data_IF_134261806361
#
_entry.id   IF_134261806361
#
_cell.length_a   1.000
_cell.length_b   1.000
_cell.length_c   1.000
_cell.angle_alpha   90.00
_cell.angle_beta   90.00
_cell.angle_gamma   90.00
#
_symmetry.space_group_name_H-M   'P 1'
#
loop_
_entity.id
_entity.type
_entity.pdbx_description
1 polymer ?
#
# COMPACT_ATOMS: atom_id res chain seq x y z
N UNK A 1 26.71 32.39 74.38
CA UNK A 1 28.00 32.90 75.03
C UNK A 1 28.33 32.77 76.26
N UNK A 2 29.10 31.85 76.95
CA UNK A 2 29.73 32.58 78.15
C UNK A 2 30.04 33.81 78.41
N UNK A 3 30.07 33.60 79.67
CA UNK A 3 30.33 34.97 80.62
C UNK A 3 31.15 35.92 80.25
N UNK A 4 32.42 35.38 79.07
CA UNK A 4 33.56 35.61 78.67
C UNK A 4 33.11 36.13 76.88
N UNK A 5 31.98 35.71 76.58
CA UNK A 5 31.66 35.64 75.08
C UNK A 5 31.79 34.59 74.10
N UNK A 6 32.80 33.96 75.08
CA UNK A 6 33.11 32.21 73.71
C UNK A 6 31.63 31.43 73.70
N UNK A 7 31.78 30.74 73.06
CA UNK A 7 30.73 29.97 72.43
C UNK A 7 30.39 29.03 73.66
N UNK A 8 29.68 28.63 73.97
CA UNK A 8 29.57 27.50 75.19
C UNK A 8 29.67 26.09 74.46
N UNK A 9 29.88 25.04 75.10
CA UNK A 9 30.42 23.35 74.66
C UNK A 9 29.35 23.25 74.10
N UNK A 10 27.60 23.26 74.59
CA UNK A 10 26.32 22.94 73.79
C UNK A 10 26.21 24.14 72.22
N UNK A 11 26.71 24.89 72.24
CA UNK A 11 26.74 25.58 71.46
C UNK A 11 27.20 25.12 70.05
N UNK A 12 28.65 24.92 70.11
CA UNK A 12 29.88 23.72 69.77
C UNK A 12 29.15 22.65 69.17
N UNK A 13 28.28 21.90 69.83
CA UNK A 13 28.11 20.66 69.54
C UNK A 13 26.74 20.56 68.37
N UNK A 14 26.01 21.48 68.66
CA UNK A 14 24.65 21.92 68.17
C UNK A 14 25.04 21.88 66.81
N UNK A 15 25.98 23.08 66.90
CA UNK A 15 26.82 23.79 65.26
C UNK A 15 27.23 22.66 64.87
N UNK A 16 27.76 21.91 64.98
CA UNK A 16 28.65 20.69 64.18
C UNK A 16 27.74 19.51 63.99
N UNK A 17 26.78 19.18 64.56
CA UNK A 17 25.69 18.75 64.51
C UNK A 17 24.54 18.87 63.36
N UNK A 18 24.41 20.11 63.35
CA UNK A 18 24.11 20.93 62.11
C UNK A 18 24.21 20.84 60.72
N UNK A 19 25.51 21.45 61.01
CA UNK A 19 26.32 21.19 59.57
C UNK A 19 27.06 19.46 59.40
N UNK A 20 26.63 18.94 60.27
CA UNK A 20 26.78 16.94 59.46
C UNK A 20 25.28 16.56 58.75
N UNK A 21 24.00 17.17 59.51
CA UNK A 21 22.49 16.93 59.02
C UNK A 21 22.87 17.60 57.51
N UNK A 22 23.57 18.79 57.64
CA UNK A 22 23.35 19.68 56.15
C UNK A 22 24.60 18.80 55.34
N UNK A 23 25.35 18.27 55.55
CA UNK A 23 26.22 17.50 54.34
C UNK A 23 24.93 16.58 53.71
N UNK A 24 24.92 15.57 54.59
CA UNK A 24 23.84 14.48 54.97
C UNK A 24 22.91 14.64 54.05
N UNK A 25 22.34 15.47 53.87
CA UNK A 25 21.31 16.25 52.96
C UNK A 25 22.03 16.71 51.96
N UNK A 26 22.75 17.52 51.61
CA UNK A 26 23.22 17.66 50.16
C UNK A 26 23.79 16.34 49.46
N UNK A 27 24.52 15.34 49.97
CA UNK A 27 24.70 14.03 49.49
C UNK A 27 23.15 13.04 48.83
N UNK A 28 22.52 13.16 49.89
CA UNK A 28 21.23 12.88 49.68
C UNK A 28 20.23 13.49 48.39
N UNK A 29 20.72 15.04 47.90
CA UNK A 29 19.79 15.48 47.01
C UNK A 29 20.59 15.26 45.72
N UNK A 30 21.82 15.24 46.16
CA UNK A 30 23.00 14.71 44.74
C UNK A 30 22.24 13.21 44.18
N UNK A 31 22.49 12.70 44.89
CA UNK A 31 21.91 11.34 44.62
C UNK A 31 20.89 10.93 44.28
N UNK A 32 19.70 11.55 44.75
CA UNK A 32 17.98 11.66 43.79
C UNK A 32 18.08 12.61 42.80
N UNK A 33 18.96 13.75 42.81
CA UNK A 33 19.13 14.10 41.15
C UNK A 33 20.18 13.07 40.06
N UNK A 34 21.44 12.17 40.25
CA UNK A 34 21.67 11.90 39.66
C UNK A 34 20.72 10.27 39.12
N UNK A 35 19.84 9.34 39.98
CA UNK A 35 18.78 8.64 39.97
C UNK A 35 17.93 9.48 39.08
N UNK A 36 17.14 10.94 38.61
CA UNK A 36 16.52 11.55 38.15
C UNK A 36 16.93 11.77 36.60
N UNK A 37 18.42 11.84 36.75
CA UNK A 37 18.58 12.06 35.22
C UNK A 37 18.48 10.57 34.56
N UNK A 38 19.16 9.41 35.55
CA UNK A 38 19.21 8.10 34.53
C UNK A 38 17.63 7.37 34.64
N UNK A 39 16.64 7.89 35.40
CA UNK A 39 15.28 7.53 34.91
C UNK A 39 14.78 8.49 33.38
N UNK A 40 15.04 9.70 33.75
CA UNK A 40 14.80 10.70 32.41
C UNK A 40 15.24 9.82 30.91
N UNK A 41 17.15 9.86 31.03
CA UNK A 41 17.85 8.95 29.78
C UNK A 41 16.68 7.56 29.88
N UNK A 42 16.72 6.71 30.93
CA UNK A 42 16.01 5.44 30.53
C UNK A 42 14.04 5.83 29.70
N UNK A 43 13.50 6.93 30.10
CA UNK A 43 12.24 6.53 29.41
C UNK A 43 12.52 7.92 28.64
N UNK A 44 13.66 8.49 28.09
CA UNK A 44 13.61 9.26 26.72
C UNK A 44 14.39 7.97 25.70
N UNK A 45 15.21 6.42 25.90
CA UNK A 45 15.35 5.71 24.95
C UNK A 45 14.31 4.88 25.15
N UNK A 46 12.83 5.02 26.24
CA UNK A 46 11.77 3.98 25.70
C UNK A 46 11.10 4.85 24.72
N UNK A 47 11.17 5.98 24.77
CA UNK A 47 10.33 6.72 24.05
C UNK A 47 10.41 6.41 22.64
N UNK A 48 11.94 6.66 22.19
CA UNK A 48 13.01 6.96 20.97
C UNK A 48 12.56 4.97 20.36
N UNK A 49 12.56 4.43 21.12
CA UNK A 49 12.73 2.66 21.17
C UNK A 49 10.55 2.58 20.42
N UNK A 50 10.03 2.84 21.32
CA UNK A 50 8.26 2.92 20.79
C UNK A 50 8.61 3.53 19.17
N UNK A 51 9.04 4.96 18.94
CA UNK A 51 8.69 5.71 18.03
C UNK A 51 8.98 4.55 16.78
N UNK A 52 10.47 4.10 16.99
CA UNK A 52 10.90 3.48 15.99
C UNK A 52 10.25 1.69 15.62
N UNK A 53 9.40 1.57 16.47
CA UNK A 53 8.67 0.63 16.37
C UNK A 53 7.23 0.49 15.79
N UNK A 54 7.05 2.00 16.12
CA UNK A 54 5.67 2.23 15.65
C UNK A 54 5.90 2.80 13.72
N UNK A 55 7.15 3.03 13.62
CA UNK A 55 7.47 3.53 12.13
C UNK A 55 7.83 2.14 11.13
N UNK A 56 8.13 0.75 11.48
CA UNK A 56 8.28 -0.11 11.35
C UNK A 56 7.44 -1.46 11.29
N UNK A 57 6.16 -0.87 12.55
CA UNK A 57 5.13 -1.40 12.07
C UNK A 57 4.21 -0.78 10.87
N UNK A 58 4.49 0.65 10.83
CA UNK A 58 3.27 1.07 9.39
C UNK A 58 3.86 1.18 8.03
N UNK A 59 5.74 0.47 8.07
CA UNK A 59 6.43 0.02 7.21
C UNK A 59 5.69 -1.01 6.53
N UNK A 60 6.11 -1.90 7.32
CA UNK A 60 5.00 -3.66 7.38
C UNK A 60 3.75 -3.44 7.04
N UNK A 61 2.95 -2.75 7.45
CA UNK A 61 1.56 -2.14 6.76
C UNK A 61 1.28 -2.20 5.42
N UNK A 62 2.28 -1.15 5.46
CA UNK A 62 2.31 -0.63 3.79
C UNK A 62 2.76 -1.61 2.56
N UNK A 63 3.76 -1.73 3.13
CA UNK A 63 4.67 -3.22 2.25
C UNK A 63 3.40 -4.22 2.01
N UNK A 64 2.81 -4.62 2.56
CA UNK A 64 1.71 -6.21 2.77
C UNK A 64 0.43 -5.12 2.14
N UNK A 65 0.03 -4.18 2.08
CA UNK A 65 -1.09 -3.28 1.54
C UNK A 65 -0.60 -3.47 -0.07
N UNK A 66 0.64 -2.60 -0.24
CA UNK A 66 1.55 -2.93 -2.01
C UNK A 66 1.20 -4.15 -2.20
N UNK A 67 1.35 -5.42 -1.76
CA UNK A 67 1.58 -6.71 -2.23
C UNK A 67 0.02 -7.27 -2.31
N UNK A 68 -0.57 -6.75 -1.53
CA UNK A 68 -2.09 -7.01 -1.49
C UNK A 68 -2.63 -6.42 -2.36
N UNK A 69 -2.36 -5.14 -2.86
CA UNK A 69 -3.33 -4.18 -3.91
C UNK A 69 -2.44 -5.09 -5.54
N UNK A 70 -1.30 -5.35 -5.50
CA UNK A 70 -0.98 -6.09 -6.40
C UNK A 70 -1.82 -7.50 -6.76
N UNK A 71 -1.50 -8.06 -5.74
CA UNK A 71 -2.23 -9.45 -5.53
C UNK A 71 -4.00 -9.61 -6.34
N UNK A 72 -4.33 -8.18 -5.71
CA UNK A 72 -5.65 -8.19 -6.22
C UNK A 72 -6.30 -7.83 -7.58
N UNK A 73 -4.66 -6.86 -8.33
CA UNK A 73 -4.97 -6.47 -9.35
C UNK A 73 -4.79 -7.89 -10.66
N UNK A 74 -3.49 -8.85 -9.79
CA UNK A 74 -3.46 -9.65 -10.88
C UNK A 74 -4.67 -10.98 -10.86
N UNK A 75 -5.51 -11.04 -10.20
CA UNK A 75 -7.11 -12.00 -9.65
C UNK A 75 -7.83 -11.02 -10.23
N UNK A 76 -7.78 -9.61 -10.76
CA UNK A 76 -8.59 -9.11 -11.38
C UNK A 76 -9.37 -9.84 -12.88
N UNK A 77 -10.74 -9.33 -12.93
CA UNK A 77 -11.30 -9.69 -14.27
C UNK A 77 -12.61 -9.03 -14.69
N UNK A 78 -12.78 -8.84 -16.20
CA UNK A 78 -14.15 -8.06 -16.45
C UNK A 78 -15.50 -8.90 -16.25
N UNK A 79 -16.49 -8.34 -15.76
CA UNK A 79 -17.65 -9.01 -15.32
C UNK A 79 -18.72 -8.27 -15.52
N UNK A 80 -20.19 -8.66 -15.77
CA UNK A 80 -21.46 -8.11 -16.23
C UNK A 80 -21.38 -7.37 -17.12
N UNK A 81 -20.94 -7.60 -18.57
CA UNK A 81 -21.11 -7.03 -19.65
C UNK A 81 -22.12 -6.83 -19.90
N UNK A 82 -22.90 -5.62 -20.85
CA UNK A 82 -24.02 -5.04 -20.95
C UNK A 82 -23.57 -6.15 -23.16
N UNK A 83 -23.71 -7.23 -22.71
CA UNK A 83 -23.55 -8.13 -23.95
C UNK A 83 -22.85 -8.79 -23.82
N UNK A 84 -21.98 -8.83 -25.23
CA UNK A 84 -20.72 -9.21 -25.69
C UNK A 84 -19.88 -8.54 -25.03
N UNK A 85 -18.37 -8.68 -24.26
CA UNK A 85 -17.36 -7.92 -23.94
C UNK A 85 -16.77 -7.67 -25.21
N UNK A 86 -16.27 -8.37 -25.58
CA UNK A 86 -15.54 -7.55 -26.88
C UNK A 86 -15.86 -8.97 -28.41
N UNK A 87 -15.92 -7.99 -28.84
CA UNK A 87 -16.34 -8.37 -30.48
C UNK A 87 -15.28 -7.68 -31.53
N UNK A 88 -15.24 -8.64 -32.86
CA UNK A 88 -14.28 -8.28 -33.88
C UNK A 88 -15.16 -8.31 -34.94
N UNK A 89 -15.27 -7.19 -36.17
CA UNK A 89 -15.45 -7.61 -37.37
C UNK A 89 -14.63 -8.11 -38.35
N UNK A 90 -14.21 -8.20 -39.42
CA UNK A 90 -13.77 -8.99 -40.95
C UNK A 90 -13.21 -7.60 -41.38
N UNK A 91 -13.21 -5.75 -40.77
CA UNK A 91 -12.37 -4.79 -41.14
C UNK A 91 -11.08 -4.59 -39.96
N UNK A 92 -11.01 -5.48 -39.27
CA UNK A 92 -9.78 -5.12 -37.99
C UNK A 92 -11.47 -4.45 -36.87
N UNK A 93 -12.06 -3.92 -36.56
CA UNK A 93 -13.20 -2.69 -35.95
C UNK A 93 -13.59 -3.89 -34.48
N UNK A 94 -12.68 -3.71 -33.28
CA UNK A 94 -12.76 -4.35 -32.27
C UNK A 94 -13.80 -3.44 -31.27
N UNK A 95 -14.62 -3.94 -31.27
CA UNK A 95 -15.77 -3.00 -30.08
C UNK A 95 -15.95 -4.26 -28.46
N UNK A 96 -15.72 -2.90 -27.64
CA UNK A 96 -15.75 -3.31 -26.30
C UNK A 96 -16.71 -2.82 -25.01
N UNK A 97 -17.58 -4.33 -24.81
CA UNK A 97 -18.67 -3.26 -23.81
C UNK A 97 -18.51 -2.89 -22.54
N UNK A 98 -19.61 -1.42 -22.35
CA UNK A 98 -19.57 -1.60 -20.63
C UNK A 98 -19.71 -3.09 -19.71
N UNK A 99 -18.69 -2.75 -18.82
CA UNK A 99 -18.44 -3.72 -18.14
C UNK A 99 -18.16 -3.96 -16.28
N UNK A 100 -18.48 -4.48 -15.64
CA UNK A 100 -17.57 -3.88 -14.43
C UNK A 100 -16.10 -4.82 -14.22
N UNK A 101 -15.25 -3.94 -13.37
CA UNK A 101 -13.86 -4.69 -13.08
C UNK A 101 -14.38 -5.11 -11.87
N UNK A 102 -13.99 -6.43 -11.75
CA UNK A 102 -13.86 -7.40 -10.04
C UNK A 102 -12.36 -7.34 -9.89
N UNK A 103 -12.23 -6.69 -9.00
CA UNK A 103 -10.66 -7.36 -8.59
C UNK A 103 -10.66 -8.12 -7.04
N UNK A 104 -9.52 -8.84 -6.97
CA UNK A 104 -9.34 -10.26 -6.18
C UNK A 104 -9.78 -10.08 -4.54
N UNK A 105 -9.10 -8.36 -3.98
CA UNK A 105 -9.48 -8.03 -2.45
C UNK A 105 -10.89 -6.76 -2.90
N UNK A 106 -11.82 -7.17 -2.81
CA UNK A 106 -12.76 -5.87 -2.71
C UNK A 106 -12.77 -4.85 -1.48
N UNK A 107 -11.91 -5.02 -0.84
CA UNK A 107 -12.32 -4.79 0.79
C UNK A 107 -10.90 -3.41 -0.05
N UNK A 108 -9.48 -3.55 -0.72
CA UNK A 108 -8.93 -2.94 -1.20
C UNK A 108 -9.46 -2.04 -2.74
N UNK A 109 -9.71 -3.13 -3.17
CA UNK A 109 -10.00 -2.28 -4.51
C UNK A 109 -11.77 -2.84 -4.54
N UNK A 110 -12.70 -1.60 -4.62
CA UNK A 110 -14.24 -2.34 -4.71
C UNK A 110 -14.46 -2.39 -6.38
N UNK A 111 -15.34 -3.49 -6.54
CA UNK A 111 -15.95 -3.53 -8.14
C UNK A 111 -16.03 -2.14 -8.77
N UNK A 112 -15.51 -1.99 -9.63
CA UNK A 112 -16.28 -0.62 -10.37
C UNK A 112 -16.22 -0.52 -11.79
N UNK A 113 -16.87 0.02 -12.31
CA UNK A 113 -17.92 0.56 -13.91
C UNK A 113 -16.99 0.83 -14.51
N UNK A 114 -16.55 0.44 -15.89
CA UNK A 114 -15.26 0.98 -17.06
C UNK A 114 -16.79 0.66 -18.22
N UNK A 115 -16.53 1.58 -18.69
CA UNK A 115 -16.94 2.30 -20.10
C UNK A 115 -16.10 1.59 -21.30
N UNK A 116 -16.33 0.89 -21.96
CA UNK A 116 -16.30 0.14 -23.06
C UNK A 116 -16.47 1.40 -24.35
N UNK A 117 -15.40 0.85 -25.34
CA UNK A 117 -14.98 1.60 -26.46
C UNK A 117 -14.73 1.10 -27.64
N UNK A 118 -15.10 1.56 -29.44
CA UNK A 118 -14.82 0.93 -30.17
C UNK A 118 -12.99 1.32 -30.64
N UNK A 119 -12.31 0.44 -30.95
CA UNK A 119 -11.09 0.46 -31.06
C UNK A 119 -10.86 0.00 -32.65
N UNK A 120 -10.02 0.57 -33.62
CA UNK A 120 -9.87 0.17 -34.80
C UNK A 120 -8.23 -0.26 -34.44
N UNK A 121 -8.36 -2.00 -34.26
CA UNK A 121 -7.18 -2.86 -34.09
C UNK A 121 -6.22 -2.72 -35.29
N UNK A 122 -6.64 -2.46 -36.66
CA UNK A 122 -5.14 -2.58 -37.46
C UNK A 122 -5.15 -3.87 -38.26
N UNK A 123 -5.52 -5.15 -37.27
CA UNK A 123 -5.63 -6.31 -37.55
C UNK A 123 -6.18 -6.95 -38.59
N UNK A 124 -5.77 -7.39 -39.26
CA UNK A 124 -6.28 -8.75 -40.70
C UNK A 124 -6.65 -10.41 -39.97
N UNK A 125 -7.45 -10.57 -40.82
CA UNK A 125 -8.17 -11.89 -40.35
C UNK A 125 -7.35 -12.93 -40.28
N UNK A 126 -7.44 -13.72 -39.41
CA UNK A 126 -6.90 -14.40 -38.49
C UNK A 126 -5.57 -14.02 -37.22
N UNK A 127 -5.41 -12.43 -37.13
CA UNK A 127 -4.85 -12.20 -36.12
C UNK A 127 -5.54 -12.25 -34.44
N UNK A 128 -4.85 -12.86 -33.83
CA UNK A 128 -5.65 -12.59 -32.52
C UNK A 128 -5.19 -11.19 -31.85
N UNK A 129 -6.57 -10.22 -31.72
CA UNK A 129 -6.29 -9.04 -30.94
C UNK A 129 -6.27 -8.99 -29.89
N UNK A 130 -5.95 -8.79 -28.35
CA UNK A 130 -5.46 -8.89 -27.05
C UNK A 130 -5.79 -7.66 -26.87
N UNK A 131 -6.59 -7.01 -25.84
CA UNK A 131 -7.17 -6.03 -25.32
C UNK A 131 -6.85 -6.00 -24.00
N UNK A 132 -6.28 -4.47 -23.73
CA UNK A 132 -5.57 -4.04 -22.22
C UNK A 132 -5.99 -2.70 -21.96
N UNK A 133 -5.96 -2.30 -21.21
CA UNK A 133 -6.15 -0.88 -20.07
C UNK A 133 -5.16 -0.40 -19.40
N UNK A 134 -4.64 0.65 -19.13
CA UNK A 134 -4.42 0.93 -17.73
C UNK A 134 -5.00 2.01 -17.09
N UNK A 135 -5.13 1.12 -15.50
CA UNK A 135 -5.63 2.50 -14.97
C UNK A 135 -4.64 2.41 -13.44
N UNK A 136 -3.91 3.03 -13.54
CA UNK A 136 -3.22 3.20 -12.02
C UNK A 136 -4.35 3.57 -10.54
N UNK A 137 -5.32 4.06 -10.49
CA UNK A 137 -6.33 4.29 -9.71
C UNK A 137 -7.03 3.15 -9.63
N UNK A 138 -7.10 2.44 -10.33
CA UNK A 138 -8.45 1.72 -10.08
C UNK A 138 -9.96 2.18 -10.17
N UNK A 139 -10.01 3.14 -10.59
CA UNK A 139 -11.37 3.91 -10.57
C UNK A 139 -12.65 3.80 -11.38
N UNK A 140 -11.75 2.81 -12.75
CA UNK A 140 -12.57 2.46 -13.79
C UNK A 140 -13.16 3.90 -14.70
N UNK A 141 -14.73 3.78 -15.14
CA UNK A 141 -15.27 5.20 -15.98
C UNK A 141 -14.57 4.92 -17.09
N UNK A 142 -14.47 5.93 -18.42
CA UNK A 142 -13.68 6.18 -18.96
C UNK A 142 -12.08 5.47 -18.97
N UNK A 143 -11.71 4.34 -19.93
CA UNK A 143 -10.31 3.95 -19.89
C UNK A 143 -9.99 4.23 -21.33
N UNK A 144 -8.45 4.33 -21.30
CA UNK A 144 -8.28 4.33 -22.71
C UNK A 144 -7.77 2.92 -23.05
N UNK A 145 -8.25 2.43 -24.01
CA UNK A 145 -8.25 1.11 -24.28
C UNK A 145 -6.82 1.24 -25.47
N UNK A 146 -6.00 -0.49 -25.22
CA UNK A 146 -5.31 -0.01 -25.95
C UNK A 146 -4.89 -1.92 -26.51
N UNK A 147 -4.22 -2.25 -27.64
CA UNK A 147 -4.14 -3.77 -28.26
C UNK A 147 -2.83 -4.53 -28.82
N UNK A 148 -2.67 -5.41 -28.49
CA UNK A 148 -1.26 -5.99 -29.14
C UNK A 148 -1.62 -7.00 -29.58
N UNK A 149 -1.11 -7.53 -31.36
CA UNK A 149 -1.11 -8.53 -31.72
C UNK A 149 0.25 -9.68 -31.44
N UNK A 150 1.17 -9.19 -31.05
CA UNK A 150 2.21 -9.64 -30.61
C UNK A 150 2.03 -11.15 -30.04
N UNK A 151 1.94 -12.13 -29.79
CA UNK A 151 2.06 -13.39 -28.78
C UNK A 151 3.48 -13.15 -28.52
N UNK A 152 4.36 -12.94 -28.31
CA UNK A 152 5.44 -12.41 -27.23
C UNK A 152 5.24 -11.35 -26.45
N UNK A 153 4.41 -10.80 -26.51
CA UNK A 153 4.34 -9.42 -25.73
C UNK A 153 2.79 -9.60 -25.16
N UNK A 154 2.33 -10.10 -24.95
CA UNK A 154 1.09 -10.44 -24.32
C UNK A 154 0.85 -9.19 -22.72
N UNK A 155 0.04 -8.33 -23.24
CA UNK A 155 -0.58 -7.66 -21.81
C UNK A 155 -0.78 -8.41 -20.84
N UNK A 156 -0.14 -8.61 -19.52
CA UNK A 156 0.07 -9.57 -18.34
C UNK A 156 -0.77 -7.97 -17.43
N UNK A 157 -1.72 -8.98 -16.80
CA UNK A 157 -2.40 -8.15 -16.01
C UNK A 157 -1.55 -8.02 -14.35
N UNK A 158 -0.98 -6.98 -13.60
CA UNK A 158 -0.12 -6.38 -12.93
C UNK A 158 0.27 -5.31 -13.26
N UNK A 159 1.00 -4.53 -11.80
CA UNK A 159 1.38 -2.95 -11.98
C UNK A 159 -0.40 -2.30 -12.37
N UNK A 160 -0.27 -1.49 -13.14
CA UNK A 160 -1.58 -0.78 -13.70
C UNK A 160 -1.89 -1.16 -14.82
N UNK A 161 -1.52 -2.55 -15.42
CA UNK A 161 -2.08 -3.21 -16.51
C UNK A 161 -3.42 -4.10 -16.12
N UNK A 162 -4.80 -3.91 -16.84
CA UNK A 162 -6.05 -4.18 -16.65
C UNK A 162 -6.21 -5.14 -18.19
N UNK A 163 -5.55 -6.61 -17.80
CA UNK A 163 -6.00 -7.22 -19.59
C UNK A 163 -7.59 -7.47 -19.39
N UNK A 164 -8.19 -7.23 -20.57
CA UNK A 164 -9.79 -7.15 -20.65
C UNK A 164 -10.32 -8.49 -21.38
N UNK A 165 -8.93 -8.75 -22.24
CA UNK A 165 -9.41 -10.48 -23.20
C UNK A 165 -8.77 -10.33 -24.44
N UNK A 166 -9.02 -11.83 -25.24
CA UNK A 166 -8.65 -11.78 -26.80
C UNK A 166 -9.43 -11.78 -27.78
N UNK A 167 -9.90 -11.69 -29.05
CA UNK A 167 -10.61 -11.89 -29.90
C UNK A 167 -9.95 -12.41 -31.42
N UNK A 168 -9.95 -12.98 -32.03
CA UNK A 168 -9.95 -13.06 -33.50
C UNK A 168 -10.42 -12.75 -34.59
N UNK A 169 -9.94 -11.61 -35.43
CA UNK A 169 -10.09 -11.05 -36.31
C UNK A 169 -10.77 -12.02 -37.58
N UNK A 170 -12.11 -11.86 -37.87
CA UNK A 170 -12.45 -13.10 -38.86
C UNK A 170 -12.15 -12.55 -40.44
N UNK A 171 -12.22 -13.63 -41.19
CA UNK A 171 -11.74 -13.15 -42.56
C UNK A 171 -13.40 -13.12 -42.83
N UNK A 172 -14.74 -13.00 -42.34
CA UNK A 172 -16.48 -12.41 -42.67
C UNK A 172 -17.21 -12.03 -41.44
N UNK A 173 -17.80 -11.05 -41.67
CA UNK A 173 -18.63 -10.77 -40.72
C UNK A 173 -18.08 -10.50 -39.28
N UNK A 174 -18.69 -10.76 -38.05
CA UNK A 174 -18.20 -10.53 -36.91
C UNK A 174 -18.25 -11.97 -36.25
N UNK A 175 -16.80 -11.91 -34.82
CA UNK A 175 -16.71 -12.93 -34.31
C UNK A 175 -16.52 -12.35 -32.48
N UNK A 176 -16.99 -13.11 -31.48
CA UNK A 176 -16.67 -13.01 -30.38
C UNK A 176 -15.63 -13.12 -29.68
N UNK A 177 -14.97 -12.00 -28.93
CA UNK A 177 -13.62 -12.42 -27.50
C UNK A 177 -14.12 -13.39 -26.71
N UNK A 178 -12.70 -13.84 -26.43
CA UNK A 178 -13.01 -14.17 -24.42
C UNK A 178 -12.56 -13.34 -23.31
N UNK A 179 -13.02 -13.12 -22.65
CA UNK A 179 -12.30 -12.35 -21.23
C UNK A 179 -11.10 -13.09 -20.86
N UNK A 180 -10.24 -12.44 -20.24
CA UNK A 180 -9.49 -12.55 -19.25
C UNK A 180 -10.16 -13.26 -18.32
N UNK A 181 -10.19 -14.62 -17.85
CA UNK A 181 -10.35 -15.31 -16.56
C UNK A 181 -9.22 -15.12 -15.40
N UNK A 182 -8.92 -15.26 -14.14
CA UNK A 182 -8.23 -14.89 -13.19
C UNK A 182 -7.57 -16.64 -12.96
N UNK A 183 -6.55 -17.03 -12.58
CA UNK A 183 -5.40 -15.93 -12.34
C UNK A 183 -4.67 -15.39 -13.95
N UNK A 184 -5.17 -13.91 -14.57
CA UNK A 184 -4.14 -13.34 -15.28
C UNK A 184 -3.65 -13.58 -16.94
N UNK A 185 -4.77 -14.71 -17.48
CA UNK A 185 -4.35 -15.23 -18.91
C UNK A 185 -5.22 -15.73 -19.27
N UNK A 186 -5.86 -14.65 -20.25
CA UNK A 186 -6.45 -15.19 -21.67
C UNK A 186 -5.78 -16.39 -22.62
N UNK A 187 -6.65 -17.60 -22.30
CA UNK A 187 -6.02 -18.92 -22.94
C UNK A 187 -6.78 -18.20 -24.57
N UNK A 188 -6.60 -18.16 -25.80
CA UNK A 188 -7.07 -17.61 -26.73
C UNK A 188 -7.93 -18.91 -27.05
N UNK A 189 -9.44 -18.66 -26.92
CA UNK A 189 -9.95 -19.78 -27.04
C UNK A 189 -10.02 -20.34 -28.38
N UNK A 190 -9.47 -22.00 -28.67
CA UNK A 190 -9.69 -22.33 -30.19
C UNK A 190 -10.82 -22.00 -30.55
#
# INVERSE_FOLDING_TARGET
>A
MDERGVPTIQFQTDWQQTVKELFASIDTVGAAQTAATAAQTAADNAQTAADAADAAASDAQAATDETRAETSLVNSYPANPVGTLITADNTGLVTIADHDRIYGDPTLNPTVPVVGDTNVSGGVSGDIIRVYYSDPSRAGGAVTYAFTIDPAAPPVQGGDIHSVGAVTIPAAGSNNGGPVRPPGYANPIP
#
